data_IF_111991513121
#
_entry.id   IF_111991513121
#
_cell.length_a   1.000
_cell.length_b   1.000
_cell.length_c   1.000
_cell.angle_alpha   90.00
_cell.angle_beta   90.00
_cell.angle_gamma   90.00
#
_symmetry.space_group_name_H-M   'P 1'
#
loop_
_entity.id
_entity.type
_entity.pdbx_description
1 polymer ?
#
# COMPACT_ATOMS: atom_id res chain seq x y z
N UNK A 1 -28.99 13.18 -6.36
CA UNK A 1 -29.58 11.96 -5.49
C UNK A 1 -27.74 11.68 -6.13
N UNK A 2 -26.63 12.13 -5.90
CA UNK A 2 -25.35 10.99 -5.20
C UNK A 2 -25.66 10.08 -4.59
N UNK A 3 -25.62 8.54 -5.10
CA UNK A 3 -24.92 7.71 -3.91
C UNK A 3 -23.40 7.50 -3.37
N UNK A 4 -23.36 7.41 -2.05
CA UNK A 4 -22.20 7.27 -1.91
C UNK A 4 -21.66 5.95 -2.05
N UNK A 5 -20.57 5.85 -3.51
CA UNK A 5 -20.11 4.19 -3.97
C UNK A 5 -19.11 4.11 -2.83
N UNK A 6 -19.95 3.67 -1.90
CA UNK A 6 -18.68 3.16 -0.96
C UNK A 6 -17.99 2.32 -1.14
N UNK A 7 -17.05 2.17 -1.91
CA UNK A 7 -15.47 2.08 -1.89
C UNK A 7 -15.69 1.37 0.07
N UNK A 8 -14.79 0.34 -0.12
CA UNK A 8 -14.32 -0.24 0.73
C UNK A 8 -12.87 -0.06 1.23
N UNK A 9 -12.28 0.63 2.20
CA UNK A 9 -11.28 0.85 2.66
C UNK A 9 -10.89 -0.28 3.61
N UNK A 10 -9.07 -1.06 3.35
CA UNK A 10 -8.78 -2.17 3.64
C UNK A 10 -7.19 -1.37 4.15
N UNK A 11 -7.14 -1.49 5.07
CA UNK A 11 -5.73 -0.74 5.79
C UNK A 11 -4.70 -1.75 6.14
N UNK A 12 -3.86 -2.17 5.26
CA UNK A 12 -2.83 -3.40 5.94
C UNK A 12 -1.46 -2.55 6.41
N UNK A 13 -1.18 -2.44 7.83
CA UNK A 13 -0.03 -2.20 8.45
C UNK A 13 1.01 -3.38 7.76
N UNK A 14 1.84 -3.20 7.40
CA UNK A 14 3.21 -4.20 6.85
C UNK A 14 4.03 -4.11 8.38
N UNK A 15 4.63 -5.38 8.67
CA UNK A 15 5.69 -5.58 9.58
C UNK A 15 6.26 -7.04 9.15
N UNK A 16 7.75 -6.99 10.15
CA UNK A 16 8.45 -7.76 10.22
C UNK A 16 7.86 -9.33 9.88
N UNK A 17 6.54 -9.62 10.53
CA UNK A 17 6.07 -11.02 9.80
C UNK A 17 5.67 -11.02 8.81
N UNK A 18 5.47 -10.16 7.48
CA UNK A 18 5.43 -10.17 6.68
C UNK A 18 6.31 -11.04 5.70
N UNK A 19 7.68 -10.77 6.38
CA UNK A 19 8.57 -11.92 5.87
C UNK A 19 8.16 -13.31 5.42
N UNK A 20 7.10 -13.66 6.42
CA UNK A 20 6.41 -15.32 5.99
C UNK A 20 5.45 -15.11 5.29
N UNK A 21 5.12 -15.26 4.05
CA UNK A 21 3.99 -14.85 2.85
C UNK A 21 2.77 -15.74 3.64
N UNK A 22 2.99 -17.21 4.53
CA UNK A 22 1.41 -17.63 4.84
C UNK A 22 0.95 -16.58 5.84
N UNK A 23 1.64 -16.15 6.95
CA UNK A 23 1.25 -15.30 7.90
C UNK A 23 0.70 -13.72 7.43
N UNK A 24 1.30 -13.20 6.31
CA UNK A 24 0.73 -11.84 5.44
C UNK A 24 -0.29 -12.41 4.68
N UNK A 25 -0.11 -13.79 3.81
CA UNK A 25 -1.65 -13.97 3.20
C UNK A 25 -2.83 -13.99 4.52
N UNK A 26 -2.50 -14.88 5.41
CA UNK A 26 -3.79 -15.24 6.58
C UNK A 26 -4.10 -13.80 7.48
N UNK A 27 -3.04 -12.92 7.29
CA UNK A 27 -3.46 -11.36 7.51
C UNK A 27 -4.54 -10.69 6.89
N UNK A 28 -4.27 -10.59 6.03
CA UNK A 28 -5.02 -9.89 4.78
C UNK A 28 -6.26 -10.57 4.50
N UNK A 29 -6.27 -12.14 4.87
CA UNK A 29 -7.62 -12.14 4.34
C UNK A 29 -8.55 -12.06 5.42
N UNK A 30 -7.88 -11.86 7.11
CA UNK A 30 -8.32 -11.69 8.62
C UNK A 30 -9.02 -10.45 8.04
N UNK A 31 -8.15 -9.08 7.69
CA UNK A 31 -8.73 -8.07 6.81
C UNK A 31 -10.07 -8.00 6.01
N UNK A 32 -9.64 -8.44 5.17
CA UNK A 32 -11.09 -8.72 4.11
C UNK A 32 -11.92 -9.41 4.86
N UNK A 33 -12.35 -9.68 5.78
CA UNK A 33 -13.56 -10.44 6.44
C UNK A 33 -13.80 -9.43 7.33
N UNK A 34 -13.09 -8.80 7.94
CA UNK A 34 -13.08 -8.01 8.68
C UNK A 34 -14.24 -6.70 8.00
N UNK A 35 -13.43 -6.42 6.86
CA UNK A 35 -14.08 -5.20 5.73
C UNK A 35 -15.10 -5.36 5.05
N UNK A 36 -15.70 -6.83 4.89
CA UNK A 36 -16.72 -7.23 4.28
C UNK A 36 -16.96 -8.17 4.28
N UNK A 37 -17.15 -8.87 5.10
CA UNK A 37 -17.57 -9.87 6.32
C UNK A 37 -17.33 -11.62 4.63
N UNK A 38 -16.89 -11.34 3.85
CA UNK A 38 -16.43 -12.30 3.14
C UNK A 38 -15.19 -13.13 3.84
N UNK A 39 -15.44 -14.47 3.19
CA UNK A 39 -14.02 -15.18 3.12
C UNK A 39 -13.33 -15.75 2.18
N UNK A 40 -12.02 -15.85 2.00
CA UNK A 40 -11.27 -16.50 1.38
C UNK A 40 -11.52 -18.01 1.41
N UNK A 41 -11.65 -18.24 0.37
CA UNK A 41 -11.56 -20.38 0.59
C UNK A 41 -9.97 -21.11 0.89
N UNK A 42 -9.99 -21.82 1.98
CA UNK A 42 -9.36 -22.15 2.68
C UNK A 42 -7.86 -22.48 2.13
N UNK A 43 -8.20 -23.18 0.60
CA UNK A 43 -7.04 -23.64 -0.01
C UNK A 43 -5.95 -22.60 -0.19
N UNK A 44 -6.55 -21.22 0.02
CA UNK A 44 -5.90 -20.02 -0.45
C UNK A 44 -5.11 -19.55 0.91
N UNK A 45 -5.28 -19.93 1.50
CA UNK A 45 -4.32 -19.81 2.97
C UNK A 45 -3.76 -20.91 3.34
N UNK A 46 -3.43 -21.70 2.68
CA UNK A 46 -2.48 -22.37 3.00
C UNK A 46 -1.14 -22.03 2.43
N UNK A 47 0.43 -22.52 3.71
CA UNK A 47 0.94 -22.15 3.60
C UNK A 47 1.65 -22.28 1.86
N UNK A 48 2.67 -21.08 1.42
CA UNK A 48 2.58 -21.06 -0.47
C UNK A 48 3.88 -22.22 -0.63
N UNK A 49 3.64 -22.84 -1.64
CA UNK A 49 5.33 -23.63 -1.89
C UNK A 49 6.22 -23.37 -1.53
N UNK A 50 6.83 -24.09 -0.97
CA UNK A 50 8.34 -23.83 -0.61
C UNK A 50 9.23 -24.09 -2.14
N UNK A 51 10.43 -23.41 -2.26
CA UNK A 51 11.43 -23.42 -2.74
C UNK A 51 11.21 -22.90 -4.25
N UNK A 52 10.43 -23.16 -5.15
CA UNK A 52 9.62 -22.19 -6.59
C UNK A 52 9.20 -21.00 -6.25
N UNK A 53 10.45 -20.28 -6.92
CA UNK A 53 9.60 -18.77 -7.00
C UNK A 53 8.04 -18.96 -7.81
N UNK A 54 8.08 -19.52 -9.35
CA UNK A 54 7.38 -19.47 -10.09
C UNK A 54 5.94 -19.70 -9.09
N UNK A 55 6.13 -20.90 -8.45
CA UNK A 55 5.01 -21.12 -7.59
C UNK A 55 4.20 -20.42 -6.52
N UNK A 56 5.31 -19.53 -5.99
CA UNK A 56 4.99 -18.71 -4.81
C UNK A 56 4.12 -17.45 -5.50
N UNK A 57 4.84 -17.09 -6.45
CA UNK A 57 4.24 -16.09 -7.47
C UNK A 57 2.92 -16.54 -8.16
N UNK A 58 2.83 -18.00 -8.32
CA UNK A 58 1.22 -18.11 -8.73
C UNK A 58 0.40 -18.27 -7.47
N UNK A 59 0.82 -18.40 -6.72
CA UNK A 59 0.17 -18.59 -5.44
C UNK A 59 -0.19 -16.85 -5.38
N UNK A 60 0.56 -15.93 -4.79
CA UNK A 60 -0.22 -14.49 -4.81
C UNK A 60 -0.86 -14.20 -5.88
N UNK A 61 -0.71 -14.45 -7.21
CA UNK A 61 -1.72 -13.91 -7.80
C UNK A 61 -2.77 -14.66 -7.68
N UNK A 62 -3.18 -16.20 -7.13
CA UNK A 62 -4.86 -16.77 -7.27
C UNK A 62 -5.13 -16.34 -5.84
N UNK A 63 -4.34 -15.85 -4.68
CA UNK A 63 -4.75 -15.20 -3.75
C UNK A 63 -5.57 -13.79 -3.86
N UNK A 64 -4.50 -13.05 -5.04
CA UNK A 64 -5.64 -11.52 -4.73
C UNK A 64 -6.14 -11.46 -5.78
N UNK A 65 -6.46 -12.25 -6.46
CA UNK A 65 -7.46 -12.80 -7.62
C UNK A 65 -8.55 -12.70 -6.61
N UNK A 66 -8.79 -14.16 -5.91
CA UNK A 66 -9.92 -14.31 -5.18
C UNK A 66 -10.01 -12.99 -4.12
N UNK A 67 -9.27 -12.22 -3.73
CA UNK A 67 -9.14 -11.47 -2.44
C UNK A 67 -10.02 -10.15 -3.66
N UNK A 68 -9.44 -9.86 -4.55
CA UNK A 68 -10.02 -8.59 -5.08
C UNK A 68 -11.58 -9.16 -5.55
N UNK A 69 -11.72 -10.37 -6.45
CA UNK A 69 -13.02 -10.49 -6.92
C UNK A 69 -14.27 -10.38 -5.39
N UNK A 70 -13.83 -10.84 -4.40
CA UNK A 70 -14.59 -10.84 -3.17
C UNK A 70 -14.99 -9.50 -2.75
N UNK A 71 -13.63 -8.83 -2.68
CA UNK A 71 -13.98 -7.13 -2.45
C UNK A 71 -14.47 -6.45 -2.84
N UNK A 72 -15.04 -6.25 -4.30
CA UNK A 72 -15.80 -5.71 -5.00
C UNK A 72 -14.95 -4.37 -5.14
N UNK A 73 -15.26 -3.25 -5.15
CA UNK A 73 -14.53 -1.58 -5.71
C UNK A 73 -13.84 -1.47 -3.98
N UNK A 74 -12.70 -1.23 -4.15
CA UNK A 74 -11.63 -1.49 -3.08
C UNK A 74 -10.61 -0.30 -2.79
N UNK A 75 -10.45 -0.06 -2.00
CA UNK A 75 -9.28 1.11 -1.49
C UNK A 75 -8.22 0.45 -0.34
N UNK A 76 -7.08 -0.42 -1.09
CA UNK A 76 -6.29 -1.57 -0.11
C UNK A 76 -4.84 -0.34 -0.13
N UNK A 77 -4.66 -0.24 1.02
CA UNK A 77 -3.51 0.45 1.59
C UNK A 77 -2.67 -0.30 2.17
N UNK A 78 -1.43 -0.74 1.77
CA UNK A 78 -0.10 -1.34 2.12
C UNK A 78 0.67 -0.25 3.03
N UNK A 79 0.89 0.03 4.32
CA UNK A 79 1.34 0.75 5.10
C UNK A 79 2.52 0.25 5.79
N UNK A 80 3.72 1.10 5.57
CA UNK A 80 5.05 0.67 5.90
C UNK A 80 5.73 -0.54 4.93
N UNK A 81 5.49 -0.73 3.74
CA UNK A 81 5.94 -1.96 2.96
C UNK A 81 7.82 -1.93 3.00
N UNK A 82 8.28 -1.15 3.23
CA UNK A 82 9.33 -1.02 3.71
C UNK A 82 10.28 -2.14 5.28
N UNK A 83 8.94 -2.21 5.89
CA UNK A 83 9.03 -3.22 6.93
C UNK A 83 9.42 -4.76 6.72
N UNK A 84 8.82 -5.21 5.63
CA UNK A 84 9.45 -6.46 5.36
C UNK A 84 9.98 -6.53 4.22
N UNK A 85 11.31 -6.27 3.68
CA UNK A 85 11.62 -5.93 3.00
C UNK A 85 12.65 -7.63 1.88
N UNK A 86 11.58 -8.10 1.45
CA UNK A 86 11.83 -9.63 0.43
C UNK A 86 11.97 -9.89 -0.64
N UNK A 87 11.76 -10.07 -2.00
CA UNK A 87 11.45 -10.94 -2.86
C UNK A 87 9.90 -11.42 -3.53
N UNK A 88 10.20 -12.10 -1.43
CA UNK A 88 8.64 -12.71 -1.74
C UNK A 88 7.60 -12.22 -1.80
N UNK A 89 7.80 -11.14 -0.47
CA UNK A 89 6.68 -10.17 -0.24
C UNK A 89 6.53 -9.06 -1.11
N UNK A 90 7.98 -8.43 -2.18
CA UNK A 90 7.65 -7.59 -3.61
C UNK A 90 6.78 -8.19 -4.33
N UNK A 91 7.07 -9.54 -4.56
CA UNK A 91 5.83 -10.34 -5.45
C UNK A 91 4.53 -10.74 -5.38
N UNK A 92 4.29 -10.51 -3.81
CA UNK A 92 2.87 -10.57 -3.05
C UNK A 92 2.10 -9.10 -3.51
N UNK A 93 3.20 -7.86 -3.07
CA UNK A 93 2.54 -6.64 -3.35
C UNK A 93 2.17 -6.74 -4.64
N UNK A 94 3.37 -6.92 -6.16
CA UNK A 94 3.39 -6.81 -7.32
C UNK A 94 1.61 -7.90 -7.56
N UNK A 95 1.66 -9.09 -6.94
CA UNK A 95 0.16 -9.70 -7.03
C UNK A 95 -1.38 -8.67 -7.03
N UNK A 96 -0.96 -7.79 -6.21
CA UNK A 96 -1.56 -7.02 -5.43
C UNK A 96 -2.49 -5.99 -6.39
N UNK A 97 -1.15 -5.68 -7.34
CA UNK A 97 -0.75 -4.39 -8.35
C UNK A 97 -2.01 -5.33 -9.80
N UNK A 98 -1.50 -6.37 -10.11
CA UNK A 98 -1.42 -6.61 -11.20
C UNK A 98 -2.96 -7.37 -11.61
N UNK A 99 -3.38 -7.57 -9.97
CA UNK A 99 -5.02 -8.69 -9.98
C UNK A 99 -5.90 -7.31 -9.77
N UNK A 100 -5.61 -6.18 -9.36
CA UNK A 100 -6.50 -5.51 -8.76
C UNK A 100 -7.38 -5.07 -10.21
N UNK A 101 -8.39 -5.05 -10.37
CA UNK A 101 -9.87 -4.76 -11.06
C UNK A 101 -9.87 -2.80 -11.04
N UNK A 102 -10.18 -2.67 -12.38
CA UNK A 102 -9.94 -1.25 -12.59
C UNK A 102 -11.39 0.03 -11.28
N UNK A 103 -11.82 -0.89 -10.51
CA UNK A 103 -13.03 -0.29 -9.72
C UNK A 103 -12.11 0.11 -8.50
N UNK A 104 -11.11 -0.44 -8.27
CA UNK A 104 -9.66 -0.42 -7.04
C UNK A 104 -8.78 -0.02 -7.28
N UNK A 105 -8.77 0.34 -5.86
CA UNK A 105 -6.70 1.49 -6.07
C UNK A 105 -6.23 0.75 -4.89
N UNK A 106 -4.91 0.45 -5.10
CA UNK A 106 -3.61 0.33 -4.42
C UNK A 106 -2.91 0.68 -4.35
N UNK A 107 -2.36 1.73 -2.84
CA UNK A 107 -1.90 2.85 -2.10
C UNK A 107 -0.56 1.89 -1.31
N UNK A 108 0.76 2.58 -1.66
CA UNK A 108 1.76 1.57 -0.69
C UNK A 108 2.58 3.07 -0.28
N UNK A 109 2.96 2.76 0.94
CA UNK A 109 3.55 4.02 1.64
C UNK A 109 5.29 3.25 2.09
N UNK A 110 6.39 4.08 1.51
CA UNK A 110 7.38 3.58 2.13
C UNK A 110 8.47 4.69 2.27
N UNK A 111 9.08 4.53 3.16
CA UNK A 111 10.35 4.98 3.99
C UNK A 111 11.77 4.91 2.41
N UNK A 112 11.42 4.38 1.86
CA UNK A 112 12.79 3.62 0.67
C UNK A 112 11.84 3.94 -0.53
N UNK A 113 12.70 3.95 -1.49
CA UNK A 113 12.34 3.79 -2.86
C UNK A 113 12.11 2.59 -2.95
N UNK A 114 11.21 2.11 -3.90
CA UNK A 114 10.59 0.61 -4.72
C UNK A 114 12.19 0.16 -5.19
N UNK A 115 11.90 -1.18 -5.30
CA UNK A 115 13.14 -2.16 -5.54
C UNK A 115 12.59 -3.49 -6.32
N UNK A 116 13.02 -4.23 -7.32
CA UNK A 116 12.83 -5.09 -8.05
C UNK A 116 11.74 -4.95 -8.66
N UNK A 117 10.84 -6.05 -8.76
CA UNK A 117 9.88 -5.75 -9.65
C UNK A 117 8.57 -4.28 -8.91
N UNK A 118 8.62 -3.89 -8.05
CA UNK A 118 7.63 -2.87 -8.21
C UNK A 118 8.89 -1.44 -8.97
N UNK A 119 9.98 -1.77 -8.98
CA UNK A 119 10.31 -0.52 -9.19
C UNK A 119 10.41 -1.16 -11.20
N UNK A 120 10.20 -2.13 -11.42
CA UNK A 120 9.94 -2.63 -13.35
C UNK A 120 8.42 -1.80 -13.47
N UNK A 121 7.69 -1.95 -12.37
CA UNK A 121 6.31 -1.65 -12.49
C UNK A 121 6.15 0.01 -12.33
N UNK A 122 7.05 0.48 -11.92
CA UNK A 122 7.11 2.49 -11.77
C UNK A 122 7.94 2.42 -13.28
N UNK A 123 8.91 1.71 -13.83
CA UNK A 123 9.42 2.11 -15.16
C UNK A 123 8.81 1.84 -16.44
N UNK A 124 7.63 0.84 -15.88
CA UNK A 124 6.79 0.40 -17.10
C UNK A 124 5.25 1.75 -17.00
N UNK A 125 5.09 2.30 -15.84
CA UNK A 125 3.87 3.33 -15.68
C UNK A 125 2.67 2.09 -15.21
N UNK A 126 3.20 0.98 -14.74
CA UNK A 126 2.29 0.53 -13.74
C UNK A 126 1.65 0.99 -12.30
N UNK A 127 2.55 1.70 -12.10
CA UNK A 127 3.11 1.97 -10.36
C UNK A 127 3.25 3.55 -10.69
N UNK A 128 2.54 4.72 -10.02
CA UNK A 128 2.47 5.98 -9.74
C UNK A 128 3.74 5.98 -8.43
N UNK A 129 4.97 6.30 -8.62
CA UNK A 129 5.34 7.19 -7.76
C UNK A 129 5.37 8.46 -7.10
N UNK A 130 4.89 8.68 -6.04
CA UNK A 130 4.95 10.19 -5.58
C UNK A 130 5.93 10.32 -4.37
N UNK A 131 6.97 10.93 -4.94
CA UNK A 131 8.17 11.17 -4.04
C UNK A 131 7.90 12.28 -2.81
N UNK A 132 8.65 12.11 -1.55
CA UNK A 132 8.89 13.12 -0.75
C UNK A 132 8.64 14.90 -1.21
N UNK A 133 9.78 14.61 -2.23
CA UNK A 133 9.67 16.22 -2.53
C UNK A 133 7.98 17.05 -3.17
N UNK A 134 7.25 16.05 -3.64
CA UNK A 134 6.09 16.22 -4.27
C UNK A 134 5.08 15.95 -3.20
N UNK A 135 5.20 15.80 -1.49
CA UNK A 135 4.82 15.61 -0.78
C UNK A 135 5.03 16.89 0.04
N UNK A 136 6.17 17.86 -0.25
CA UNK A 136 6.68 18.68 0.31
C UNK A 136 5.90 20.00 0.66
N UNK A 137 4.93 20.30 1.98
CA UNK A 137 4.26 21.66 1.66
C UNK A 137 5.20 22.85 1.26
N UNK A 138 4.94 23.45 0.28
CA UNK A 138 4.91 25.00 -0.61
C UNK A 138 5.05 25.92 0.83
N UNK A 139 5.52 26.67 0.67
CA UNK A 139 5.65 28.01 1.51
C UNK A 139 4.43 28.75 1.86
N UNK A 140 2.92 28.27 0.94
CA UNK A 140 1.44 28.85 1.18
C UNK A 140 0.50 27.81 2.31
N UNK A 141 0.87 26.53 1.99
CA UNK A 141 0.43 25.06 2.18
C UNK A 141 1.32 25.46 3.64
N UNK A 142 2.35 25.58 4.21
CA UNK A 142 3.17 25.73 5.19
C UNK A 142 2.51 26.55 6.17
N UNK A 143 2.58 27.65 5.91
CA UNK A 143 1.74 29.10 6.07
C UNK A 143 0.34 28.90 6.87
N UNK A 144 -0.35 28.25 5.75
CA UNK A 144 -1.84 27.90 6.16
C UNK A 144 -1.86 26.83 7.09
N UNK A 145 -1.05 26.10 7.07
CA UNK A 145 -1.22 24.70 8.10
C UNK A 145 -0.53 25.47 9.44
N UNK A 146 0.60 26.03 9.97
CA UNK A 146 1.53 26.65 10.55
C UNK A 146 1.18 27.72 11.72
N UNK A 147 0.16 28.71 10.52
CA UNK A 147 0.15 30.18 11.10
C UNK A 147 -0.85 30.08 11.93
N UNK A 148 -1.56 29.03 12.28
CA UNK A 148 -2.36 29.09 13.56
C UNK A 148 -1.77 29.01 14.40
N UNK A 149 -0.84 28.52 15.01
CA UNK A 149 0.18 27.87 16.15
C UNK A 149 1.61 28.86 15.59
N UNK A 150 2.00 29.12 15.46
CA UNK A 150 3.37 29.65 14.91
C UNK A 150 3.40 31.04 14.55
N UNK A 151 1.93 31.58 14.00
CA UNK A 151 2.33 33.22 13.27
C UNK A 151 2.94 32.80 11.80
N UNK A 152 2.64 33.80 10.68
CA UNK A 152 3.09 33.83 9.37
C UNK A 152 4.27 33.88 9.37
N UNK A 153 5.47 34.31 10.33
CA UNK A 153 7.01 34.59 9.99
C UNK A 153 7.49 33.05 10.57
N UNK A 154 6.62 32.44 11.59
CA UNK A 154 7.60 31.42 12.38
C UNK A 154 7.12 30.26 10.84
N UNK A 155 5.92 29.77 10.34
CA UNK A 155 5.54 29.03 9.61
C UNK A 155 6.44 29.28 8.27
N UNK A 156 6.67 30.45 8.13
CA UNK A 156 7.91 30.38 7.09
C UNK A 156 9.09 30.12 7.20
N UNK A 157 9.88 30.62 8.48
CA UNK A 157 11.02 30.28 8.83
C UNK A 157 11.24 28.83 8.87
N UNK A 158 10.37 28.06 9.42
CA UNK A 158 10.24 26.57 9.63
C UNK A 158 10.34 26.05 8.36
N UNK A 159 9.28 26.48 7.20
CA UNK A 159 9.23 25.63 6.03
C UNK A 159 10.83 25.97 5.69
N UNK A 160 11.23 26.87 5.52
CA UNK A 160 12.90 27.56 4.86
C UNK A 160 13.72 26.28 5.50
N UNK A 161 13.27 26.20 6.67
CA UNK A 161 14.69 25.07 7.69
C UNK A 161 14.39 23.68 6.85
N UNK A 162 13.06 23.07 7.04
CA UNK A 162 12.84 21.78 6.83
C UNK A 162 12.53 21.37 5.16
N UNK A 163 12.31 22.31 4.31
CA UNK A 163 12.18 22.38 2.95
C UNK A 163 10.52 21.98 2.93
N UNK A 164 9.90 21.76 3.42
CA UNK A 164 8.63 21.54 3.73
C UNK A 164 8.12 20.26 4.11
N UNK A 165 9.64 19.46 3.96
CA UNK A 165 8.48 18.12 4.55
C UNK A 165 8.07 18.09 5.99
N UNK A 166 7.21 17.42 5.71
CA UNK A 166 6.36 16.97 6.96
C UNK A 166 7.44 16.14 8.43
N UNK A 167 7.80 16.03 9.54
CA UNK A 167 8.85 15.42 10.40
C UNK A 167 8.48 13.83 10.15
N UNK A 168 9.27 12.78 9.78
CA UNK A 168 9.16 11.52 9.49
C UNK A 168 9.27 10.96 11.37
#
# INVERSE_FOLDING_TARGET
>A
MGGNSGRTLAWYRVDATDLDLGSACAALASLLTTCTRRRLPPALLQAPPRGDEAARQAHARHFFRAFHALAGALVLVFDDVHAAPSTDFEGLLQAALDEAPDSSTVLMTSRHPPRGVLLESVARGDLWMIDGQALNFTADEAVSLLAPRLGIEGARLLQARTGGGPQA
#
